data_IF_205791358289
#
_entry.id   IF_205791358289
#
_cell.length_a   1.000
_cell.length_b   1.000
_cell.length_c   1.000
_cell.angle_alpha   90.00
_cell.angle_beta   90.00
_cell.angle_gamma   90.00
#
_symmetry.space_group_name_H-M   'P 1'
#
loop_
_entity.id
_entity.type
_entity.pdbx_description
1 polymer ?
#
# COMPACT_ATOMS: atom_id res chain seq x y z
N UNK A 1 8.46 -22.64 -35.25
CA UNK A 1 8.96 -22.32 -33.81
C UNK A 1 9.97 -21.16 -33.80
N UNK A 2 9.54 -19.97 -33.17
CA UNK A 2 10.47 -18.63 -33.16
C UNK A 2 11.44 -19.10 -32.25
N UNK A 3 12.80 -19.30 -32.33
CA UNK A 3 13.92 -19.11 -31.04
C UNK A 3 13.85 -17.92 -30.18
N UNK A 4 13.67 -18.44 -29.03
CA UNK A 4 13.66 -17.49 -27.41
C UNK A 4 14.96 -17.38 -27.38
N UNK A 5 15.14 -15.89 -28.08
CA UNK A 5 16.60 -15.64 -27.80
C UNK A 5 16.63 -15.32 -25.63
N UNK A 6 17.60 -16.17 -25.16
CA UNK A 6 17.53 -15.91 -23.58
C UNK A 6 18.80 -15.22 -23.74
N UNK A 7 18.79 -13.79 -23.69
CA UNK A 7 19.96 -12.66 -22.95
C UNK A 7 20.27 -13.43 -21.57
N UNK A 8 21.21 -14.11 -21.66
CA UNK A 8 21.51 -14.85 -20.17
C UNK A 8 22.53 -13.63 -19.24
N UNK A 9 21.16 -13.83 -18.17
CA UNK A 9 21.92 -12.98 -16.88
C UNK A 9 23.09 -13.27 -16.86
N UNK A 10 24.10 -12.82 -16.23
CA UNK A 10 25.36 -13.66 -16.10
C UNK A 10 25.61 -13.72 -14.71
N UNK A 11 26.53 -14.62 -14.50
CA UNK A 11 27.09 -15.79 -13.04
C UNK A 11 26.52 -14.87 -12.03
N UNK A 12 27.13 -13.91 -12.10
CA UNK A 12 27.58 -12.70 -10.75
C UNK A 12 25.98 -12.48 -10.56
N UNK A 13 25.77 -11.77 -11.60
CA UNK A 13 24.12 -11.18 -11.43
C UNK A 13 22.97 -12.34 -10.78
N UNK A 14 23.07 -13.55 -11.74
CA UNK A 14 22.46 -14.82 -10.81
C UNK A 14 22.52 -14.66 -9.77
N UNK A 15 23.63 -15.01 -9.14
CA UNK A 15 24.53 -15.20 -7.42
C UNK A 15 23.11 -13.92 -6.72
N UNK A 16 23.23 -12.84 -7.16
CA UNK A 16 22.76 -11.52 -6.83
C UNK A 16 21.69 -11.34 -6.15
N UNK A 17 20.67 -12.14 -7.66
CA UNK A 17 19.60 -12.31 -7.90
C UNK A 17 19.10 -13.47 -6.23
N UNK A 18 20.05 -14.35 -6.43
CA UNK A 18 19.49 -15.50 -5.17
C UNK A 18 20.05 -14.82 -4.04
N UNK A 19 21.00 -14.28 -3.62
CA UNK A 19 21.05 -13.47 -2.39
C UNK A 19 19.85 -12.65 -2.06
N UNK A 20 19.31 -11.77 -3.17
CA UNK A 20 18.30 -11.10 -2.75
C UNK A 20 16.99 -11.99 -2.27
N UNK A 21 16.60 -13.29 -3.22
CA UNK A 21 15.88 -14.29 -3.13
C UNK A 21 15.79 -14.64 -1.67
N UNK A 22 16.97 -14.59 -1.07
CA UNK A 22 16.81 -15.07 0.38
C UNK A 22 16.34 -14.61 1.40
N UNK A 23 16.35 -12.77 1.07
CA UNK A 23 15.87 -11.93 1.99
C UNK A 23 14.76 -11.53 1.60
N UNK A 24 13.64 -12.03 1.11
CA UNK A 24 12.08 -11.65 0.54
C UNK A 24 11.75 -12.61 1.82
N UNK A 25 12.17 -13.81 2.55
CA UNK A 25 11.49 -14.64 3.26
C UNK A 25 11.84 -13.81 4.83
N UNK A 26 12.88 -12.95 4.77
CA UNK A 26 13.06 -12.59 5.92
C UNK A 26 11.91 -11.12 6.12
N UNK A 27 11.59 -10.51 5.34
CA UNK A 27 9.86 -9.50 5.22
C UNK A 27 9.15 -10.71 5.70
N UNK A 28 9.25 -11.40 5.69
CA UNK A 28 7.74 -11.94 6.56
C UNK A 28 7.81 -12.17 7.60
N UNK A 29 9.26 -12.57 8.34
CA UNK A 29 9.67 -12.45 9.34
C UNK A 29 9.19 -10.90 10.33
N UNK A 30 9.31 -10.18 9.58
CA UNK A 30 8.75 -8.59 10.06
C UNK A 30 7.39 -8.69 10.09
N UNK A 31 6.99 -9.20 9.03
CA UNK A 31 5.45 -9.13 8.83
C UNK A 31 4.75 -9.81 10.16
N UNK A 32 5.23 -10.45 10.36
CA UNK A 32 5.21 -11.63 11.74
C UNK A 32 5.31 -10.76 12.91
N UNK A 33 6.56 -9.98 13.21
CA UNK A 33 6.58 -9.14 14.30
C UNK A 33 5.27 -7.85 14.29
N UNK A 34 4.48 -7.69 13.84
CA UNK A 34 3.68 -6.46 13.11
C UNK A 34 4.88 -5.21 12.67
N UNK A 35 6.25 -5.41 12.58
CA UNK A 35 6.88 -4.30 11.53
C UNK A 35 6.44 -4.13 10.50
N UNK A 36 5.56 -3.31 9.84
CA UNK A 36 4.74 -3.28 8.38
C UNK A 36 5.70 -1.97 7.70
N UNK A 37 5.99 -1.19 8.63
CA UNK A 37 6.96 -0.28 7.40
C UNK A 37 8.08 -0.40 7.11
N UNK A 38 8.96 -1.57 8.06
CA UNK A 38 10.21 -1.54 7.76
C UNK A 38 9.96 -2.62 6.76
N UNK A 39 9.17 -3.49 7.07
CA UNK A 39 8.21 -4.68 5.89
C UNK A 39 8.88 -4.41 4.35
N UNK A 40 7.59 -2.71 4.29
CA UNK A 40 7.55 -2.04 3.07
C UNK A 40 8.95 -1.50 2.78
N UNK A 41 9.59 -1.11 3.72
CA UNK A 41 11.35 -0.25 3.44
C UNK A 41 11.79 -1.46 2.41
N UNK A 42 12.06 -2.44 3.09
CA UNK A 42 12.95 -3.96 2.91
C UNK A 42 12.51 -4.05 1.44
N UNK A 43 11.22 -4.53 0.92
CA UNK A 43 10.68 -4.75 -0.03
C UNK A 43 11.11 -3.89 -1.65
N UNK A 44 11.28 -2.43 -0.92
CA UNK A 44 11.25 -1.36 -1.96
C UNK A 44 12.81 -1.58 -1.97
N UNK A 45 13.37 -1.29 -1.27
CA UNK A 45 14.77 -2.06 -1.73
C UNK A 45 15.68 -2.85 -2.31
N UNK A 46 14.94 -4.08 -1.96
CA UNK A 46 14.97 -5.01 -3.04
C UNK A 46 14.33 -4.92 -3.81
N UNK A 47 13.17 -4.49 -4.61
CA UNK A 47 13.06 -4.31 -6.13
C UNK A 47 13.88 -3.20 -6.68
N UNK A 48 14.43 -1.95 -6.20
CA UNK A 48 15.18 -0.83 -6.69
C UNK A 48 15.97 -1.69 -7.41
N UNK A 49 16.97 -2.73 -6.16
CA UNK A 49 18.36 -3.61 -6.35
C UNK A 49 17.71 -4.77 -7.85
N UNK A 50 16.60 -5.35 -8.10
CA UNK A 50 15.86 -5.83 -9.27
C UNK A 50 16.14 -5.21 -10.25
N UNK A 51 15.20 -4.22 -9.76
CA UNK A 51 15.52 -3.20 -11.44
C UNK A 51 16.74 -2.78 -11.70
N UNK A 52 17.93 -2.33 -10.87
CA UNK A 52 19.19 -1.91 -11.03
C UNK A 52 19.59 -2.98 -11.83
N UNK A 53 20.21 -4.60 -11.78
CA UNK A 53 20.33 -5.77 -11.86
C UNK A 53 19.41 -6.38 -13.86
N UNK A 54 18.74 -5.51 -13.42
CA UNK A 54 17.84 -5.63 -14.76
C UNK A 54 18.18 -5.02 -15.46
N UNK A 55 18.48 -3.36 -15.55
CA UNK A 55 19.07 -2.60 -16.32
C UNK A 55 20.43 -2.47 -16.69
N UNK A 56 21.15 -3.21 -15.93
CA UNK A 56 22.78 -3.85 -15.93
C UNK A 56 22.97 -4.89 -16.93
N UNK A 57 21.66 -5.82 -16.73
CA UNK A 57 22.06 -6.49 -18.02
C UNK A 57 21.10 -6.70 -19.30
N UNK A 58 20.74 -5.46 -19.19
CA UNK A 58 19.73 -5.00 -20.58
C UNK A 58 18.32 -5.04 -20.93
N UNK A 59 18.29 -5.78 -19.80
CA UNK A 59 16.62 -6.52 -19.91
C UNK A 59 15.75 -6.28 -19.53
N UNK A 60 14.66 -5.98 -20.12
CA UNK A 60 13.22 -5.65 -19.36
C UNK A 60 12.87 -6.60 -17.93
N UNK A 61 12.68 -5.39 -16.78
CA UNK A 61 12.21 -5.99 -15.63
C UNK A 61 11.09 -6.86 -15.87
N UNK A 62 10.89 -7.69 -16.89
CA UNK A 62 9.23 -8.15 -17.34
C UNK A 62 9.80 -9.30 -18.01
N UNK A 63 11.18 -10.23 -17.75
CA UNK A 63 11.78 -11.01 -18.51
C UNK A 63 11.16 -11.93 -17.27
N UNK A 64 11.26 -13.27 -17.73
CA UNK A 64 11.14 -14.74 -17.02
C UNK A 64 12.17 -14.62 -15.90
N UNK A 65 13.04 -14.69 -16.65
CA UNK A 65 14.53 -13.98 -15.26
C UNK A 65 14.13 -13.72 -14.28
N UNK A 66 13.01 -12.79 -14.20
CA UNK A 66 12.78 -11.68 -12.77
C UNK A 66 11.40 -12.28 -11.90
N UNK A 67 10.55 -12.95 -13.01
CA UNK A 67 9.93 -13.28 -12.72
C UNK A 67 9.41 -13.83 -11.57
N UNK A 68 10.53 -14.97 -11.04
CA UNK A 68 10.07 -15.30 -9.54
C UNK A 68 10.72 -14.56 -8.43
N UNK A 69 10.90 -13.50 -8.52
CA UNK A 69 11.64 -12.92 -7.16
C UNK A 69 10.17 -11.55 -7.76
N UNK A 70 9.83 -11.21 -8.71
CA UNK A 70 9.13 -9.82 -8.17
C UNK A 70 7.88 -10.71 -7.86
N UNK A 71 7.16 -12.00 -8.49
CA UNK A 71 6.12 -12.62 -7.76
C UNK A 71 6.09 -12.72 -6.50
N UNK A 72 7.34 -12.96 -5.84
CA UNK A 72 7.17 -13.25 -4.52
C UNK A 72 7.38 -11.95 -3.28
N UNK A 73 8.32 -10.50 -4.07
CA UNK A 73 8.13 -9.45 -3.60
C UNK A 73 6.77 -9.04 -3.69
N UNK A 74 5.86 -9.09 -4.93
CA UNK A 74 4.67 -8.97 -4.53
C UNK A 74 3.47 -9.19 -3.74
N UNK A 75 3.61 -10.14 -3.58
CA UNK A 75 3.34 -11.46 -2.72
C UNK A 75 3.47 -10.70 -0.96
N UNK A 76 4.68 -10.31 -0.87
CA UNK A 76 4.79 -9.70 0.80
C UNK A 76 4.48 -8.40 0.51
N UNK A 77 4.32 -7.89 -0.38
CA UNK A 77 4.06 -6.24 -0.95
C UNK A 77 2.82 -5.86 -0.71
N UNK A 78 1.81 -7.18 -1.09
CA UNK A 78 0.38 -7.16 -0.78
C UNK A 78 0.17 -7.64 0.76
N UNK A 79 0.68 -7.77 0.80
CA UNK A 79 0.14 -8.88 2.67
C UNK A 79 1.12 -7.11 3.40
N UNK A 80 2.13 -6.78 3.33
CA UNK A 80 2.07 -5.18 3.61
C UNK A 80 1.08 -4.07 3.24
N UNK A 81 0.23 -4.37 2.43
CA UNK A 81 -0.10 -3.03 2.08
C UNK A 81 -1.72 -3.33 2.48
N UNK A 82 -2.30 -4.62 2.91
CA UNK A 82 -3.35 -4.80 3.37
C UNK A 82 -3.06 -4.50 4.78
N UNK A 83 -1.83 -4.67 5.33
CA UNK A 83 -1.77 -4.46 7.10
C UNK A 83 -1.82 -2.91 6.98
N UNK A 84 -0.88 -2.04 6.24
CA UNK A 84 -0.98 -0.71 6.11
C UNK A 84 -2.15 -0.11 5.91
N UNK A 85 -3.14 -0.90 5.41
CA UNK A 85 -4.40 -0.69 4.76
C UNK A 85 -3.57 1.03 3.27
N UNK A 86 -2.86 0.57 2.75
CA UNK A 86 -2.51 1.20 1.31
C UNK A 86 -2.38 0.38 0.47
N UNK A 87 -2.82 -0.80 0.10
CA UNK A 87 -3.42 -1.58 -0.80
C UNK A 87 -4.20 -1.31 -1.78
N UNK A 88 -4.20 -1.43 -3.41
CA UNK A 88 -5.22 -1.09 -3.84
C UNK A 88 -6.80 -1.39 -3.67
N UNK A 89 -7.59 -1.24 -2.44
CA UNK A 89 -8.63 -1.51 -2.34
C UNK A 89 -9.68 -0.95 -3.06
N UNK A 90 -10.69 -1.75 -3.07
CA UNK A 90 -11.61 -1.94 -4.14
C UNK A 90 -12.45 -0.28 -4.19
N UNK A 91 -12.58 0.40 -4.63
CA UNK A 91 -13.52 1.68 -4.92
C UNK A 91 -14.51 2.01 -3.20
N UNK A 92 -14.05 2.19 -2.10
CA UNK A 92 -14.73 2.81 -1.13
C UNK A 92 -16.00 3.98 -1.18
N UNK A 93 -17.03 3.35 -1.34
CA UNK A 93 -18.18 4.15 -1.59
C UNK A 93 -18.73 4.76 -0.55
N UNK A 94 -19.50 5.52 -0.04
CA UNK A 94 -19.59 6.79 1.10
C UNK A 94 -20.67 6.26 1.67
N UNK A 95 -22.01 5.50 0.24
CA UNK A 95 -23.24 5.08 1.37
C UNK A 95 -23.43 3.77 1.55
N UNK A 96 -22.33 2.98 0.81
CA UNK A 96 -22.50 1.87 1.26
C UNK A 96 -21.51 1.26 2.85
N UNK A 97 -20.07 2.09 2.44
CA UNK A 97 -19.08 1.72 3.34
C UNK A 97 -19.32 3.08 4.23
N UNK A 98 -18.79 4.19 4.46
CA UNK A 98 -18.96 4.80 4.66
C UNK A 98 -19.95 5.67 5.95
N UNK A 99 -20.91 5.66 5.40
CA UNK A 99 -22.51 6.21 5.86
C UNK A 99 -22.92 5.63 7.09
N UNK A 100 -23.14 3.83 6.93
CA UNK A 100 -23.51 3.13 8.04
C UNK A 100 -22.49 2.95 9.24
N UNK A 101 -21.45 3.82 9.37
CA UNK A 101 -20.91 3.57 10.30
C UNK A 101 -20.92 5.14 11.10
N UNK A 102 -21.08 6.00 10.32
CA UNK A 102 -21.64 7.13 10.84
C UNK A 102 -22.68 7.80 11.71
N UNK A 103 -23.69 7.22 10.89
CA UNK A 103 -24.43 6.83 11.24
C UNK A 103 -25.14 5.64 12.61
N UNK A 104 -24.24 4.31 13.06
CA UNK A 104 -23.97 4.28 14.28
C UNK A 104 -22.85 4.33 15.38
N UNK A 105 -22.31 5.32 15.10
CA UNK A 105 -21.11 5.24 16.08
C UNK A 105 -21.14 6.88 16.15
N UNK A 106 -21.07 8.00 15.45
CA UNK A 106 -21.03 9.36 15.74
C UNK A 106 -22.53 10.48 15.55
N UNK A 107 -23.66 10.04 14.95
CA UNK A 107 -24.35 11.21 14.73
C UNK A 107 -25.07 10.97 16.46
N UNK A 108 -24.76 10.55 17.34
CA UNK A 108 -25.90 10.18 18.88
C UNK A 108 -25.03 11.18 18.97
N UNK A 109 -24.07 11.59 18.84
CA UNK A 109 -23.10 13.05 19.57
C UNK A 109 -22.99 14.17 18.31
N UNK A 110 -23.13 13.94 16.95
CA UNK A 110 -23.11 14.80 16.12
C UNK A 110 -23.87 14.99 15.08
N UNK A 111 -25.27 14.62 15.67
CA UNK A 111 -26.46 14.66 14.60
C UNK A 111 -26.69 15.72 14.99
N UNK A 112 -28.13 15.85 14.81
CA UNK A 112 -28.60 17.54 14.52
C UNK A 112 -29.22 18.46 16.03
N UNK A 113 -29.00 17.76 16.76
CA UNK A 113 -29.68 18.22 18.35
C UNK A 113 -28.27 18.35 18.66
N UNK A 114 -28.08 19.74 18.86
CA UNK A 114 -26.53 20.10 19.91
C UNK A 114 -25.30 19.13 19.91
N UNK A 115 -24.88 19.48 18.72
CA UNK A 115 -23.43 18.64 18.07
C UNK A 115 -22.62 19.22 18.93
N UNK A 116 -21.61 18.15 19.84
CA UNK A 116 -20.26 17.89 20.37
C UNK A 116 -19.71 18.98 19.59
N UNK A 117 -18.94 19.82 20.11
CA UNK A 117 -17.93 20.36 19.60
C UNK A 117 -18.26 21.31 18.04
N UNK A 118 -19.25 21.68 17.83
CA UNK A 118 -19.77 22.23 16.63
C UNK A 118 -20.11 21.57 15.74
N UNK A 119 -19.43 19.96 15.42
CA UNK A 119 -18.98 19.22 14.70
C UNK A 119 -20.48 18.48 13.72
N UNK A 120 -21.30 18.25 12.89
CA UNK A 120 -22.23 18.17 12.61
C UNK A 120 -22.11 16.98 11.35
N UNK A 121 -22.45 15.78 11.06
CA UNK A 121 -21.91 14.80 10.30
C UNK A 121 -23.38 14.21 9.93
N UNK A 122 -24.45 14.98 10.01
CA UNK A 122 -25.88 14.47 9.46
C UNK A 122 -25.71 15.11 8.46
N UNK A 123 -25.63 16.04 7.27
CA UNK A 123 -25.32 16.73 6.27
C UNK A 123 -24.08 17.22 5.92
N UNK A 124 -23.97 17.21 4.21
CA UNK A 124 -23.12 17.42 3.60
C UNK A 124 -22.47 19.26 4.24
N UNK A 125 -23.20 19.96 4.49
CA UNK A 125 -22.61 21.18 4.82
C UNK A 125 -22.27 21.26 6.00
N UNK A 126 -22.64 20.35 7.06
CA UNK A 126 -21.76 20.13 8.12
C UNK A 126 -20.69 19.06 8.08
N UNK A 127 -20.03 18.89 6.88
CA UNK A 127 -18.88 17.97 6.87
C UNK A 127 -17.70 18.85 6.27
N UNK A 128 -18.45 19.63 5.34
CA UNK A 128 -17.60 20.72 4.79
C UNK A 128 -17.32 22.02 5.58
N UNK A 129 -17.96 22.22 6.83
CA UNK A 129 -17.79 23.44 7.42
C UNK A 129 -16.74 22.63 8.58
N UNK A 130 -16.71 21.28 8.71
CA UNK A 130 -15.65 20.73 9.62
C UNK A 130 -16.55 21.24 11.09
N UNK A 131 -15.69 21.10 12.37
CA UNK A 131 -16.16 21.16 13.79
C UNK A 131 -15.44 22.45 14.26
N UNK A 132 -15.13 23.07 15.64
CA UNK A 132 -13.94 23.84 16.02
C UNK A 132 -12.63 23.76 15.97
N UNK A 133 -12.38 22.44 15.82
CA UNK A 133 -10.99 22.42 15.93
C UNK A 133 -10.42 22.57 14.29
N UNK A 134 -11.23 22.86 13.14
CA UNK A 134 -11.07 22.99 11.89
C UNK A 134 -12.05 22.43 10.83
N UNK A 135 -11.33 22.17 9.28
CA UNK A 135 -11.84 21.58 8.53
C UNK A 135 -11.62 19.65 8.73
N UNK A 136 -12.89 19.61 8.70
CA UNK A 136 -12.84 18.17 9.07
C UNK A 136 -12.14 17.05 7.54
N UNK A 137 -12.54 17.20 6.44
CA UNK A 137 -11.71 16.83 5.64
C UNK A 137 -11.22 17.83 4.22
N UNK A 138 -9.67 16.98 4.05
CA UNK A 138 -8.81 17.18 3.08
C UNK A 138 -8.88 16.51 1.71
N UNK A 139 -9.23 16.90 0.85
CA UNK A 139 -9.68 15.84 -0.84
C UNK A 139 -8.65 15.13 -1.22
N UNK A 140 -8.19 13.70 -0.95
CA UNK A 140 -7.36 13.41 -1.30
C UNK A 140 -5.78 13.63 -0.58
N UNK A 141 -6.17 13.98 0.77
CA UNK A 141 -4.67 14.35 1.67
C UNK A 141 -5.66 14.10 3.19
N UNK A 142 -5.46 12.31 3.54
CA UNK A 142 -5.94 11.62 4.83
C UNK A 142 -5.16 11.89 5.71
N UNK A 143 -3.85 12.22 5.45
CA UNK A 143 -3.41 12.67 6.77
C UNK A 143 -3.82 14.01 7.07
N UNK A 144 -4.06 14.62 6.71
CA UNK A 144 -4.34 16.60 6.82
C UNK A 144 -5.73 17.09 7.04
N UNK A 145 -6.67 15.73 6.77
CA UNK A 145 -7.88 15.65 7.39
C UNK A 145 -7.74 15.60 9.37
N UNK A 146 -9.11 15.75 9.52
CA UNK A 146 -8.66 16.27 11.44
C UNK A 146 -9.67 15.01 11.92
#
# INVERSE_FOLDING_TARGET
MPAVSHAQITVEQRRELLALSREVPKVASLIRKKEYEEAGKQLGEIRTKVEEIAEAAKMQVSDRAFAGILAAVAKQQALVDKALGTGAAAPVGFTKDIATIVNRRCLNCHGADNPRNNLRLDTFAGWKRGGKSGPLLVPGQANQSL
#
